data_IF_975847679673
#
_entry.id   IF_975847679673
#
_cell.length_a   1.000
_cell.length_b   1.000
_cell.length_c   1.000
_cell.angle_alpha   90.00
_cell.angle_beta   90.00
_cell.angle_gamma   90.00
#
_symmetry.space_group_name_H-M   'P 1'
#
loop_
_entity.id
_entity.type
_entity.pdbx_description
1 polymer ?
#
# COMPACT_ATOMS: atom_id res chain seq x y z
N UNK A 1 -10.03 16.96 -7.82
CA UNK A 1 -8.84 17.28 -7.84
C UNK A 1 -8.04 16.11 -6.99
N UNK A 2 -6.97 15.64 -7.19
CA UNK A 2 -6.07 14.49 -6.50
C UNK A 2 -6.07 15.43 -5.25
N UNK A 3 -6.25 14.73 -4.18
CA UNK A 3 -5.99 14.67 -2.87
C UNK A 3 -4.11 14.44 -2.51
N UNK A 4 -3.57 15.28 -2.16
CA UNK A 4 -2.15 15.25 -1.43
C UNK A 4 -1.93 14.93 -0.10
N UNK A 5 -3.06 15.24 0.80
CA UNK A 5 -2.89 14.85 2.24
C UNK A 5 -2.52 13.47 2.26
N UNK A 6 -1.65 12.99 3.75
CA UNK A 6 -2.02 11.69 4.08
C UNK A 6 -2.30 11.73 5.63
N UNK A 7 -3.01 10.40 5.78
CA UNK A 7 -2.79 9.81 7.17
C UNK A 7 -4.62 10.09 7.28
N UNK A 8 -5.13 9.85 6.02
CA UNK A 8 -7.04 9.92 6.12
C UNK A 8 -7.48 8.44 6.37
N UNK A 9 -9.04 7.74 6.60
CA UNK A 9 -9.07 6.85 6.55
C UNK A 9 -9.34 6.14 4.84
N UNK A 10 -9.43 7.05 4.14
CA UNK A 10 -9.16 6.37 2.70
C UNK A 10 -7.55 6.12 2.23
N UNK A 11 -7.73 5.18 1.57
CA UNK A 11 -6.44 4.99 0.74
C UNK A 11 -6.16 5.98 -0.33
N UNK A 12 -4.60 6.40 -0.62
CA UNK A 12 -4.16 7.29 -1.26
C UNK A 12 -2.82 6.48 -2.04
N UNK A 13 -2.87 6.81 -3.45
CA UNK A 13 -2.15 6.40 -4.57
C UNK A 13 -1.54 7.48 -5.25
N UNK A 14 -0.14 8.06 -5.30
CA UNK A 14 0.52 9.16 -6.11
C UNK A 14 2.00 9.08 -6.24
N UNK A 15 2.02 9.54 -7.18
CA UNK A 15 3.45 9.82 -8.03
C UNK A 15 4.33 10.68 -7.53
N UNK A 16 5.23 11.06 -6.34
CA UNK A 16 5.55 12.27 -5.86
C UNK A 16 6.17 12.96 -6.70
N UNK A 17 7.06 12.50 -8.02
CA UNK A 17 7.35 13.14 -8.84
C UNK A 17 6.89 13.92 -9.73
N UNK A 18 5.79 13.79 -9.68
CA UNK A 18 4.55 14.40 -10.62
C UNK A 18 3.89 14.76 -9.97
N UNK A 19 3.30 14.78 -8.24
CA UNK A 19 2.81 16.01 -7.50
C UNK A 19 3.40 16.11 -6.55
N UNK A 20 3.57 16.09 -5.49
CA UNK A 20 4.27 16.55 -3.93
C UNK A 20 5.44 17.34 -4.33
N UNK A 21 6.49 16.58 -5.62
CA UNK A 21 7.41 17.05 -5.99
C UNK A 21 7.59 17.16 -6.89
N UNK A 22 6.41 17.95 -7.73
CA UNK A 22 6.93 17.95 -9.45
C UNK A 22 7.42 19.87 -9.65
N UNK A 23 7.34 20.64 -8.27
CA UNK A 23 8.52 21.87 -8.66
C UNK A 23 9.92 21.71 -8.38
N UNK A 24 10.10 20.18 -7.70
CA UNK A 24 12.00 20.09 -7.61
C UNK A 24 12.38 19.43 -9.43
N UNK A 25 13.58 19.82 -9.95
CA UNK A 25 14.43 19.54 -11.25
C UNK A 25 14.49 18.27 -10.87
N UNK A 26 14.81 17.48 -12.03
CA UNK A 26 15.09 16.03 -11.95
C UNK A 26 15.99 16.04 -11.56
N UNK A 27 17.25 16.12 -11.22
CA UNK A 27 18.86 16.40 -10.64
C UNK A 27 18.26 16.01 -9.34
N UNK A 28 17.43 17.20 -8.89
CA UNK A 28 17.33 17.28 -7.36
C UNK A 28 16.19 15.90 -6.92
N UNK A 29 15.02 15.51 -7.25
CA UNK A 29 14.49 14.42 -7.37
C UNK A 29 15.03 12.91 -7.07
N UNK A 30 15.74 13.16 -8.28
CA UNK A 30 17.29 11.83 -8.60
C UNK A 30 18.03 11.93 -7.01
N UNK A 31 18.84 12.75 -6.71
CA UNK A 31 19.44 13.22 -5.64
C UNK A 31 18.85 12.76 -4.20
N UNK A 32 17.30 13.20 -4.25
CA UNK A 32 16.28 12.77 -3.06
C UNK A 32 16.10 11.20 -3.26
N UNK A 33 16.39 10.22 -4.33
CA UNK A 33 15.85 8.67 -4.45
C UNK A 33 14.07 9.08 -5.06
N UNK A 34 13.72 10.27 -5.73
CA UNK A 34 12.62 9.85 -6.21
C UNK A 34 12.27 9.81 -8.03
N UNK A 35 12.25 8.44 -8.11
CA UNK A 35 12.29 8.40 -9.88
C UNK A 35 11.01 8.22 -10.10
N UNK A 36 10.48 8.77 -11.70
CA UNK A 36 9.89 8.69 -12.23
C UNK A 36 8.56 7.65 -11.97
N UNK A 37 8.67 6.45 -11.64
CA UNK A 37 8.39 5.57 -10.97
C UNK A 37 7.99 5.12 -9.67
N UNK A 38 8.43 6.35 -8.69
CA UNK A 38 8.09 6.23 -7.34
C UNK A 38 6.81 6.10 -7.47
N UNK A 39 6.05 5.43 -6.78
CA UNK A 39 4.78 5.70 -5.73
C UNK A 39 4.81 5.26 -4.54
N UNK A 40 3.94 6.55 -3.83
CA UNK A 40 3.55 6.68 -2.60
C UNK A 40 2.40 6.04 -2.41
N UNK A 41 1.84 4.74 -1.11
CA UNK A 41 1.02 4.56 -0.44
C UNK A 41 1.11 5.51 0.40
N UNK A 42 -0.64 5.82 0.54
CA UNK A 42 -1.04 6.66 2.32
C UNK A 42 -2.18 5.68 2.56
N UNK A 43 -1.87 4.43 3.02
CA UNK A 43 -2.97 3.63 3.71
C UNK A 43 -3.84 3.88 4.17
N UNK A 44 -5.12 3.51 4.30
CA UNK A 44 -6.25 3.95 4.89
C UNK A 44 -6.73 3.24 5.94
N UNK A 45 -8.06 2.85 5.80
CA UNK A 45 -8.59 1.58 6.49
C UNK A 45 -8.93 0.57 5.96
N UNK A 46 -9.05 0.66 4.69
CA UNK A 46 -9.24 -0.43 3.05
C UNK A 46 -9.48 -1.77 3.65
N UNK A 47 -9.89 -2.28 2.98
CA UNK A 47 -9.79 -3.91 2.97
C UNK A 47 -8.58 -4.05 1.61
N UNK A 48 -7.35 -4.83 2.54
CA UNK A 48 -6.34 -4.62 1.97
C UNK A 48 -6.21 -5.28 0.90
N UNK A 49 -7.28 -6.59 0.64
CA UNK A 49 -7.03 -7.63 -0.37
C UNK A 49 -7.90 -7.22 -1.58
N UNK A 50 -8.58 -6.16 -1.60
CA UNK A 50 -9.10 -4.78 -2.15
C UNK A 50 -8.03 -3.93 -2.93
N UNK A 51 -7.52 -3.61 -2.35
CA UNK A 51 -6.20 -2.68 -2.96
C UNK A 51 -5.06 -3.83 -3.70
N UNK A 52 -4.70 -4.80 -2.75
CA UNK A 52 -4.36 -5.48 -4.13
C UNK A 52 -4.44 -6.02 -5.06
N UNK A 53 -5.60 -6.47 -5.05
CA UNK A 53 -6.46 -6.71 -6.15
C UNK A 53 -6.67 -5.46 -6.82
N UNK A 54 -6.77 -4.19 -6.73
CA UNK A 54 -7.07 -2.77 -7.69
C UNK A 54 -5.33 -2.73 -8.61
N UNK A 55 -4.42 -3.26 -7.55
CA UNK A 55 -3.04 -2.71 -7.73
C UNK A 55 -2.54 -4.18 -9.02
N UNK A 56 -3.13 -5.31 -9.10
CA UNK A 56 -2.97 -6.05 -10.10
C UNK A 56 -3.76 -6.33 -11.10
N UNK A 57 -4.81 -5.98 -11.10
CA UNK A 57 -5.81 -5.34 -12.02
C UNK A 57 -5.60 -4.06 -12.81
N UNK A 58 -5.21 -2.97 -12.28
CA UNK A 58 -4.36 -1.85 -12.95
C UNK A 58 -2.76 -1.93 -13.82
N UNK A 59 -1.70 -2.96 -12.98
CA UNK A 59 -0.87 -3.32 -14.05
C UNK A 59 -1.18 -4.51 -15.31
N UNK A 60 -1.83 -5.44 -15.22
CA UNK A 60 -2.75 -5.51 -16.07
C UNK A 60 -3.43 -4.89 -17.24
N UNK A 61 -3.95 -3.62 -17.39
CA UNK A 61 -4.37 -2.70 -18.10
C UNK A 61 -3.52 -1.95 -18.45
N UNK A 62 -2.10 -1.59 -17.76
CA UNK A 62 -1.38 -0.32 -18.30
C UNK A 62 0.06 -0.80 -18.46
N UNK A 63 1.07 -1.86 -18.04
CA UNK A 63 2.00 -2.57 -17.74
C UNK A 63 1.99 -3.53 -19.13
N UNK A 64 1.07 -4.86 -18.24
CA UNK A 64 0.67 -6.08 -19.61
C UNK A 64 0.99 -5.85 -21.10
N UNK A 65 0.03 -4.66 -21.27
CA UNK A 65 -0.17 -4.61 -22.94
C UNK A 65 1.43 -4.24 -23.60
N UNK A 66 2.09 -3.48 -23.10
CA UNK A 66 3.73 -2.95 -23.53
C UNK A 66 4.98 -4.03 -23.01
N UNK A 67 4.21 -4.86 -21.54
CA UNK A 67 5.24 -5.78 -20.91
C UNK A 67 4.96 -7.26 -20.66
N UNK A 68 4.17 -8.17 -21.97
CA UNK A 68 3.46 -9.37 -21.20
C UNK A 68 3.91 -9.84 -20.00
N UNK A 69 3.34 -10.73 -19.24
CA UNK A 69 3.16 -11.03 -18.44
C UNK A 69 3.69 -10.57 -17.14
N UNK A 70 3.91 -9.24 -16.91
CA UNK A 70 4.17 -8.38 -15.45
C UNK A 70 3.88 -8.92 -14.56
N UNK A 71 2.32 -8.77 -15.07
CA UNK A 71 1.43 -8.83 -14.06
C UNK A 71 1.54 -10.69 -13.12
N UNK A 72 1.88 -11.11 -13.84
CA UNK A 72 1.95 -13.12 -13.08
C UNK A 72 3.57 -12.79 -12.01
N UNK A 73 4.14 -11.93 -11.87
CA UNK A 73 4.87 -11.95 -11.20
C UNK A 73 4.63 -11.71 -9.77
N UNK A 74 3.17 -11.25 -9.83
CA UNK A 74 2.63 -11.56 -8.02
C UNK A 74 2.01 -12.66 -7.79
N UNK A 75 2.07 -12.55 -6.39
CA UNK A 75 1.48 -13.80 -5.67
C UNK A 75 0.40 -14.05 -6.06
N UNK A 76 0.28 -15.53 -6.28
CA UNK A 76 -0.92 -16.36 -6.49
C UNK A 76 -2.10 -15.94 -5.31
N UNK A 77 -3.56 -15.92 -5.79
CA UNK A 77 -4.35 -15.25 -5.46
C UNK A 77 -4.70 -16.40 -4.09
N UNK A 78 -4.91 -17.26 -3.81
CA UNK A 78 -4.77 -18.62 -3.23
C UNK A 78 -3.76 -18.35 -2.43
N UNK A 79 -2.49 -17.68 -2.33
CA UNK A 79 -1.59 -17.86 -1.38
C UNK A 79 -1.07 -16.53 -0.52
N UNK A 80 -1.91 -15.67 -1.13
CA UNK A 80 -2.28 -14.51 -0.77
C UNK A 80 -3.14 -14.34 0.19
N UNK A 81 -4.22 -15.18 0.52
CA UNK A 81 -5.18 -15.43 1.46
C UNK A 81 -4.76 -15.60 2.39
N UNK A 82 -4.09 -17.20 2.17
CA UNK A 82 -3.82 -17.74 3.18
C UNK A 82 -2.24 -16.38 4.07
N UNK A 83 -1.70 -15.85 3.13
CA UNK A 83 -0.72 -15.03 3.56
C UNK A 83 -1.47 -13.79 4.64
N UNK A 84 -2.23 -13.50 4.02
CA UNK A 84 -3.68 -12.19 4.80
C UNK A 84 -3.73 -13.09 6.20
N UNK A 85 -4.67 -13.74 5.75
CA UNK A 85 -4.93 -14.68 6.95
C UNK A 85 -4.59 -14.81 8.29
N UNK A 86 -3.15 -15.42 8.03
CA UNK A 86 -2.10 -15.93 8.82
C UNK A 86 -1.54 -14.51 9.60
N UNK A 87 -1.12 -13.31 8.60
CA UNK A 87 -0.19 -12.14 8.81
C UNK A 87 -1.56 -11.69 10.02
N UNK A 88 -3.22 -11.73 9.68
CA UNK A 88 -4.16 -10.48 10.30
C UNK A 88 -4.11 -11.89 11.59
N UNK A 89 -4.00 -12.88 12.16
CA UNK A 89 -4.35 -13.67 12.81
C UNK A 89 -3.23 -13.42 14.09
N UNK A 90 -1.69 -13.51 13.67
CA UNK A 90 -0.88 -13.26 14.25
C UNK A 90 -0.57 -11.64 14.97
N UNK A 91 -1.11 -10.66 14.09
CA UNK A 91 -1.05 -9.22 14.66
C UNK A 91 -1.89 -8.73 15.41
N UNK A 92 -3.22 -9.73 15.32
CA UNK A 92 -4.24 -9.43 16.30
C UNK A 92 -4.24 -10.35 18.15
N UNK A 93 -3.80 -11.16 17.58
CA UNK A 93 -3.39 -11.92 18.97
C UNK A 93 -2.10 -11.35 19.42
N UNK A 94 -1.09 -10.73 18.61
CA UNK A 94 -0.35 -10.19 19.63
C UNK A 94 -0.74 -8.48 19.86
N UNK A 95 -1.78 -7.90 19.40
CA UNK A 95 -2.55 -6.80 20.01
C UNK A 95 -3.29 -7.28 21.57
N UNK A 96 -4.23 -8.12 21.40
CA UNK A 96 -4.75 -8.57 22.21
C UNK A 96 -3.65 -8.51 22.86
N UNK A 97 -3.29 -9.93 22.91
CA UNK A 97 -2.09 -9.85 24.38
C UNK A 97 -1.00 -9.10 24.93
N UNK A 98 -1.11 -7.51 24.65
CA UNK A 98 -0.42 -6.45 24.55
C UNK A 98 -1.41 -5.89 25.50
N UNK A 99 -2.47 -5.64 25.30
CA UNK A 99 -3.73 -4.61 25.83
C UNK A 99 -3.82 -5.40 27.58
N UNK A 100 -3.82 -4.37 28.45
CA UNK A 100 -4.10 -4.58 30.05
C UNK A 100 -5.71 -5.75 30.02
N UNK A 101 -5.11 -6.05 30.95
CA UNK A 101 -6.56 -6.75 31.59
C UNK A 101 -7.47 -6.04 32.30
N UNK A 102 -8.68 -6.49 32.54
CA UNK A 102 -10.01 -5.64 32.45
C UNK A 102 -10.07 -5.43 34.46
N UNK A 103 -9.06 -6.49 35.14
CA UNK A 103 -9.19 -6.39 36.44
C UNK A 103 -7.56 -5.09 36.69
N UNK A 104 -6.33 -5.21 35.47
CA UNK A 104 -5.95 -3.46 35.84
C UNK A 104 -6.43 -2.59 35.54
N UNK A 105 -7.63 -2.38 34.30
CA UNK A 105 -8.04 -1.23 33.72
C UNK A 105 -8.62 -0.52 34.66
N UNK A 106 -10.00 -1.33 35.79
CA UNK A 106 -10.67 -1.02 36.88
C UNK A 106 -10.13 -0.49 38.47
N UNK A 107 -9.36 -1.08 38.32
CA UNK A 107 -8.49 -0.08 39.47
C UNK A 107 -7.86 1.27 39.51
#
# INVERSE_FOLDING_TARGET
GHQISIGQTNTLILCPALTSHSEMSRAEQQKAGIALTTMRIAMGCDCVKSLIAHFVLALKQAIDPIHPGFSDSFMAAARLDELHQRVAAEVHAQYYGSQPTLVEMLK
#
